data_IF_114086721240
#
_entry.id   IF_114086721240
#
_cell.length_a   1.000
_cell.length_b   1.000
_cell.length_c   1.000
_cell.angle_alpha   90.00
_cell.angle_beta   90.00
_cell.angle_gamma   90.00
#
_symmetry.space_group_name_H-M   'P 1'
#
loop_
_entity.id
_entity.type
_entity.pdbx_description
1 polymer ?
#
# COMPACT_ATOMS: atom_id res chain seq x y z
N UNK A 1 25.16 21.10 -13.26
CA UNK A 1 25.15 19.86 -13.16
C UNK A 1 24.58 19.41 -12.35
N UNK A 2 23.16 18.98 -12.82
CA UNK A 2 22.48 17.58 -12.06
C UNK A 2 22.98 16.33 -12.26
N UNK A 3 23.33 15.72 -11.20
CA UNK A 3 23.63 14.56 -11.02
C UNK A 3 22.24 13.24 -11.33
N UNK A 4 22.74 12.06 -12.07
CA UNK A 4 21.61 11.23 -12.16
C UNK A 4 21.43 10.49 -10.89
N UNK A 5 20.76 10.96 -10.14
CA UNK A 5 20.08 10.82 -8.50
C UNK A 5 18.94 10.18 -8.72
N UNK A 6 18.18 9.92 -9.41
CA UNK A 6 16.50 9.70 -9.30
C UNK A 6 16.51 7.97 -9.43
N UNK A 7 17.45 7.55 -10.26
CA UNK A 7 16.62 6.11 -10.67
C UNK A 7 17.98 5.25 -9.92
N UNK A 8 18.44 5.18 -9.47
CA UNK A 8 19.80 4.51 -8.47
C UNK A 8 19.02 4.52 -7.07
N UNK A 9 18.62 5.59 -6.43
CA UNK A 9 17.87 5.83 -4.99
C UNK A 9 16.74 4.94 -5.30
N UNK A 10 15.90 4.45 -6.42
CA UNK A 10 14.74 4.24 -6.21
C UNK A 10 15.09 2.76 -6.57
N UNK A 11 16.01 2.02 -6.58
CA UNK A 11 16.26 0.77 -6.37
C UNK A 11 16.91 0.46 -5.22
N UNK A 12 17.27 0.97 -4.48
CA UNK A 12 17.76 0.86 -2.92
C UNK A 12 16.73 0.10 -2.34
N UNK A 13 17.00 -0.76 -1.29
CA UNK A 13 16.00 -1.67 -0.40
C UNK A 13 15.60 -0.64 0.52
N UNK A 14 14.52 -0.33 0.73
CA UNK A 14 14.01 0.22 1.72
C UNK A 14 14.42 0.09 3.09
N UNK A 15 14.46 0.70 4.14
CA UNK A 15 15.02 0.85 5.66
C UNK A 15 14.65 1.95 6.28
N UNK A 16 14.36 2.10 7.47
CA UNK A 16 14.77 2.92 8.19
C UNK A 16 15.55 4.32 8.07
N UNK A 17 16.71 3.60 7.23
CA UNK A 17 17.53 4.55 7.39
C UNK A 17 17.68 5.80 5.76
N UNK A 18 16.28 5.12 5.27
CA UNK A 18 16.37 5.50 4.06
C UNK A 18 14.48 6.10 3.75
N UNK A 19 14.28 5.59 4.67
CA UNK A 19 12.72 6.51 3.94
C UNK A 19 12.18 7.28 5.45
N UNK A 20 11.58 8.24 5.04
CA UNK A 20 11.36 9.18 6.23
C UNK A 20 10.03 9.24 6.90
N UNK A 21 9.35 9.11 8.03
CA UNK A 21 8.26 9.27 8.69
C UNK A 21 7.39 10.33 7.60
N UNK A 22 5.92 9.97 7.74
CA UNK A 22 5.19 10.67 6.69
C UNK A 22 5.34 11.03 5.49
N UNK A 23 6.66 10.57 4.88
CA UNK A 23 6.79 11.02 3.56
C UNK A 23 5.40 10.86 2.92
N UNK A 24 4.95 11.73 2.39
CA UNK A 24 3.91 10.94 0.78
C UNK A 24 4.50 10.85 -0.36
N UNK A 25 4.12 10.12 -1.22
CA UNK A 25 4.31 9.86 -2.69
C UNK A 25 2.40 9.73 -3.66
N UNK A 26 3.21 10.51 -4.62
CA UNK A 26 1.53 10.75 -5.18
C UNK A 26 1.80 10.73 -6.74
N UNK A 27 0.37 10.55 -7.71
CA UNK A 27 0.65 10.40 -9.34
C UNK A 27 1.57 11.57 -9.53
N UNK A 28 2.15 12.61 -9.16
CA UNK A 28 2.60 13.53 -9.64
C UNK A 28 4.50 13.46 -9.61
N UNK A 29 4.63 11.98 -8.63
CA UNK A 29 6.01 11.76 -8.11
C UNK A 29 6.59 10.77 -9.03
N UNK A 30 5.37 9.86 -9.15
CA UNK A 30 5.35 8.41 -9.97
C UNK A 30 4.06 7.73 -10.20
N UNK A 31 4.20 6.90 -11.38
CA UNK A 31 3.14 6.32 -11.39
C UNK A 31 2.73 5.26 -10.23
N UNK A 32 1.62 5.55 -9.45
CA UNK A 32 1.18 4.65 -8.42
C UNK A 32 0.13 3.32 -8.48
N UNK A 33 -0.20 3.14 -9.75
CA UNK A 33 -1.43 2.54 -10.97
C UNK A 33 -2.48 2.48 -9.93
N UNK A 34 -3.24 1.89 -9.39
CA UNK A 34 -4.27 2.13 -8.72
C UNK A 34 -4.58 2.80 -7.52
N UNK A 35 -3.51 2.94 -6.74
CA UNK A 35 -3.42 3.56 -5.47
C UNK A 35 -3.34 5.33 -5.91
N UNK A 36 -4.41 6.15 -4.74
CA UNK A 36 -4.17 7.45 -4.67
C UNK A 36 -3.26 8.14 -4.11
N UNK A 37 -2.39 7.41 -2.97
CA UNK A 37 -1.26 8.07 -2.21
C UNK A 37 -0.61 6.76 -1.63
N UNK A 38 0.60 7.18 -1.10
CA UNK A 38 1.73 6.25 -0.75
C UNK A 38 2.25 7.06 0.51
N UNK A 39 1.51 6.75 1.71
CA UNK A 39 2.16 7.32 2.88
C UNK A 39 3.18 6.73 3.74
N UNK A 40 4.35 6.73 4.11
CA UNK A 40 5.01 5.55 4.66
C UNK A 40 5.32 6.33 6.18
N UNK A 41 4.74 4.81 7.36
CA UNK A 41 5.30 5.30 8.27
C UNK A 41 6.29 4.62 9.03
N UNK A 42 6.74 5.25 10.03
CA UNK A 42 8.24 4.53 10.87
C UNK A 42 7.91 4.65 12.15
N UNK A 43 7.52 3.27 12.66
CA UNK A 43 7.28 3.51 14.46
C UNK A 43 8.38 2.06 14.75
N UNK A 44 9.23 3.44 15.86
CA UNK A 44 10.18 2.75 16.29
C UNK A 44 11.68 2.41 15.42
N UNK A 45 11.72 1.27 15.10
CA UNK A 45 12.83 0.14 13.90
C UNK A 45 11.81 -0.10 12.86
N UNK A 46 10.53 0.05 12.40
CA UNK A 46 10.20 -0.72 11.48
C UNK A 46 9.29 0.55 10.66
N UNK A 47 9.63 0.44 9.69
CA UNK A 47 9.19 0.88 8.26
C UNK A 47 8.35 0.27 7.67
N UNK A 48 7.01 0.85 7.15
CA UNK A 48 5.98 0.77 6.80
C UNK A 48 5.39 1.39 5.41
N UNK A 49 5.20 1.13 4.42
CA UNK A 49 4.21 1.81 3.08
C UNK A 49 3.01 1.19 3.32
N UNK A 50 1.76 2.54 3.54
CA UNK A 50 0.63 2.58 3.25
C UNK A 50 -0.04 2.83 2.32
N UNK A 51 -0.63 2.18 1.48
CA UNK A 51 -1.04 2.42 -0.66
C UNK A 51 -2.64 2.66 -0.37
N UNK A 52 -3.15 3.64 -0.08
CA UNK A 52 -4.85 4.30 -0.56
C UNK A 52 -4.87 4.11 -1.59
N UNK A 53 -6.54 3.44 -1.55
CA UNK A 53 -7.21 3.49 -2.64
C UNK A 53 -8.98 3.92 -2.38
N UNK A 54 -9.91 4.02 -3.17
CA UNK A 54 -11.06 4.16 -2.81
C UNK A 54 -11.61 3.04 -3.19
N UNK A 55 -12.85 2.47 -2.55
CA UNK A 55 -14.20 1.55 -3.12
C UNK A 55 -15.22 2.04 -2.68
N UNK A 56 -16.23 1.10 -3.29
CA UNK A 56 -17.63 1.58 -3.49
C UNK A 56 -18.21 1.00 -1.59
N UNK A 57 -18.33 1.85 -0.74
CA UNK A 57 -19.13 1.78 0.24
C UNK A 57 -20.07 0.44 0.24
N UNK A 58 -21.03 0.03 -0.87
CA UNK A 58 -22.10 -1.21 -0.77
C UNK A 58 -21.01 -2.33 -0.80
N UNK A 59 -19.52 -2.14 -1.60
CA UNK A 59 -19.24 -3.35 -1.32
C UNK A 59 -18.61 -4.01 -0.21
N UNK A 60 -18.53 -3.34 0.53
CA UNK A 60 -17.74 -3.60 2.66
C UNK A 60 -18.68 -4.27 2.85
N UNK A 61 -20.55 -3.72 2.68
CA UNK A 61 -21.65 -4.58 3.40
C UNK A 61 -21.74 -6.16 3.28
N UNK A 62 -20.76 -6.87 2.16
CA UNK A 62 -20.52 -8.20 1.77
C UNK A 62 -19.23 -8.89 2.74
N UNK A 63 -18.04 -8.33 2.67
CA UNK A 63 -17.05 -9.33 2.32
C UNK A 63 -16.14 -7.92 3.42
N UNK A 64 -15.56 -8.62 4.66
CA UNK A 64 -14.55 -7.65 5.20
C UNK A 64 -13.08 -7.69 4.59
N UNK A 65 -12.52 -6.41 3.79
CA UNK A 65 -11.68 -6.90 3.13
C UNK A 65 -9.98 -6.69 3.99
N UNK A 66 -10.25 -6.93 5.46
CA UNK A 66 -9.24 -7.61 6.05
C UNK A 66 -9.23 -9.38 5.78
N UNK A 67 -9.89 -10.40 5.26
CA UNK A 67 -10.04 -11.43 4.67
C UNK A 67 -9.43 -11.41 3.65
N UNK A 68 -8.92 -10.14 2.78
CA UNK A 68 -7.73 -10.65 1.61
C UNK A 68 -6.64 -11.21 1.88
N UNK A 69 -6.08 -12.40 1.17
CA UNK A 69 -5.49 -12.88 1.40
C UNK A 69 -3.91 -12.32 1.50
N UNK A 70 -3.26 -12.39 2.26
CA UNK A 70 -1.75 -11.82 2.12
C UNK A 70 -0.48 -12.44 1.31
N UNK A 71 0.32 -11.37 0.53
CA UNK A 71 1.19 -11.88 -0.63
C UNK A 71 2.54 -11.90 0.12
N UNK A 72 2.58 -13.30 -0.65
CA UNK A 72 3.58 -14.80 0.15
C UNK A 72 5.19 -14.18 0.58
N UNK A 73 5.45 -13.22 -0.62
CA UNK A 73 6.78 -12.30 -0.19
C UNK A 73 6.82 -11.16 0.53
N UNK A 74 5.60 -10.64 1.48
CA UNK A 74 5.51 -9.78 2.38
C UNK A 74 4.89 -9.83 3.23
N UNK A 75 5.31 -8.80 4.34
CA UNK A 75 4.16 -8.79 5.28
C UNK A 75 3.43 -7.87 4.96
N UNK A 76 1.99 -7.95 4.87
CA UNK A 76 1.19 -6.95 4.16
C UNK A 76 -0.18 -6.98 4.14
N UNK A 77 -1.16 -6.34 4.26
CA UNK A 77 -2.43 -6.74 4.21
C UNK A 77 -3.51 -5.45 3.85
N UNK A 78 -4.66 -5.75 4.49
CA UNK A 78 -5.68 -4.19 4.28
C UNK A 78 -5.68 -3.81 5.89
N UNK A 79 -6.09 -2.33 5.76
CA UNK A 79 -6.28 -1.64 6.74
C UNK A 79 -7.36 -0.91 6.35
N UNK A 80 -8.75 -1.02 7.27
CA UNK A 80 -9.42 -0.01 6.87
C UNK A 80 -9.55 1.29 7.30
N UNK A 81 -9.35 2.14 6.85
CA UNK A 81 -9.62 3.92 7.21
C UNK A 81 -10.91 4.17 6.93
N UNK A 82 -11.70 4.32 8.26
CA UNK A 82 -13.42 4.76 7.74
C UNK A 82 -13.67 6.05 8.12
N UNK A 83 -12.44 6.84 6.97
CA UNK A 83 -12.90 8.38 6.78
C UNK A 83 -13.12 8.65 5.17
N UNK A 84 -14.63 7.70 4.88
CA UNK A 84 -15.28 7.79 3.94
C UNK A 84 -15.63 8.99 3.78
N UNK A 85 -15.41 9.99 2.77
CA UNK A 85 -16.40 10.58 2.01
C UNK A 85 -17.46 10.38 1.79
N UNK A 86 -18.61 11.67 2.24
CA UNK A 86 -20.13 11.56 2.26
C UNK A 86 -20.94 11.32 0.71
N UNK A 87 -19.74 10.65 -0.08
CA UNK A 87 -20.39 10.44 -1.32
C UNK A 87 -20.26 9.06 -1.78
N UNK A 88 -20.13 7.81 -1.45
CA UNK A 88 -20.80 6.65 -1.23
C UNK A 88 -19.16 5.82 -1.25
N UNK A 89 -18.03 6.19 -1.42
CA UNK A 89 -17.05 5.86 -1.32
C UNK A 89 -16.56 5.53 -0.51
N UNK A 90 -15.30 4.98 -0.04
CA UNK A 90 -14.95 4.34 1.32
C UNK A 90 -13.33 4.32 0.72
N UNK A 91 -12.22 4.82 1.89
CA UNK A 91 -10.67 4.72 1.24
C UNK A 91 -10.41 3.25 2.00
N UNK A 92 -9.66 2.76 1.25
CA UNK A 92 -8.60 1.34 2.10
C UNK A 92 -7.36 1.85 2.04
N UNK A 93 -6.67 1.37 3.06
CA UNK A 93 -5.23 1.16 2.90
C UNK A 93 -4.93 0.15 3.07
N UNK A 94 -3.80 -0.08 2.02
CA UNK A 94 -3.10 -1.67 1.22
C UNK A 94 -1.73 -1.14 2.20
N UNK A 95 -1.54 -1.66 3.36
CA UNK A 95 0.28 -1.78 3.94
C UNK A 95 1.12 -3.08 3.46
N UNK A 96 2.26 -2.41 3.32
CA UNK A 96 3.74 -3.48 3.50
C UNK A 96 4.48 -2.71 4.08
N UNK A 97 4.76 -4.10 5.08
CA UNK A 97 6.64 -3.62 5.58
C UNK A 97 7.91 -3.78 4.97
N UNK A 98 8.30 -2.82 4.51
CA UNK A 98 9.80 -2.73 3.82
C UNK A 98 11.00 -3.02 4.69
N UNK A 99 10.84 -2.87 5.72
CA UNK A 99 12.14 -2.94 7.32
C UNK A 99 11.10 -3.50 8.41
N UNK A 100 11.50 -4.50 9.31
CA UNK A 100 10.92 -4.69 10.81
C UNK A 100 12.29 -4.77 11.28
N UNK A 101 11.97 -4.84 13.44
CA UNK A 101 12.78 -4.97 13.60
C UNK A 101 13.21 -6.51 13.87
N UNK A 102 12.29 -7.79 13.49
CA UNK A 102 12.18 -9.37 13.57
C UNK A 102 13.74 -9.76 12.26
N UNK A 103 13.60 -8.98 11.79
CA UNK A 103 13.96 -9.60 9.78
C UNK A 103 14.95 -8.55 9.56
N UNK A 104 15.09 -7.57 10.04
CA UNK A 104 15.64 -6.05 9.48
C UNK A 104 15.24 -5.42 8.06
N UNK A 105 15.24 -5.12 7.17
CA UNK A 105 15.42 -4.95 5.91
C UNK A 105 14.81 -6.47 4.90
N UNK A 106 13.23 -6.17 4.72
CA UNK A 106 13.04 -7.40 3.86
C UNK A 106 13.35 -7.53 2.34
N UNK A 107 14.11 -6.57 1.89
CA UNK A 107 14.26 -6.42 0.71
C UNK A 107 13.56 -6.07 -0.85
N UNK A 108 12.71 -5.17 0.05
CA UNK A 108 11.69 -4.56 -0.95
C UNK A 108 12.11 -3.34 -1.19
N UNK A 109 12.58 -3.11 -2.57
CA UNK A 109 12.43 -1.56 -3.39
C UNK A 109 11.12 -0.77 -3.01
N UNK A 110 11.43 0.76 -3.59
CA UNK A 110 10.13 0.98 -3.59
C UNK A 110 9.63 0.45 -4.64
N UNK A 111 9.93 0.07 -6.06
CA UNK A 111 8.89 -0.18 -7.21
C UNK A 111 8.64 -1.43 -6.62
N UNK A 112 9.36 -2.23 -5.86
CA UNK A 112 8.69 -3.89 -5.74
C UNK A 112 7.96 -3.59 -4.29
N UNK A 113 7.89 -2.22 -3.64
CA UNK A 113 6.43 -2.24 -2.70
C UNK A 113 5.48 -1.85 -3.10
N UNK A 114 5.37 -0.57 -3.99
CA UNK A 114 4.63 -0.32 -5.26
C UNK A 114 4.15 -1.35 -5.74
N UNK A 115 4.51 -2.47 -5.99
CA UNK A 115 3.73 -3.81 -6.84
C UNK A 115 2.92 -4.28 -5.75
N UNK A 116 3.33 -4.64 -4.82
CA UNK A 116 3.03 -5.38 -3.54
C UNK A 116 1.38 -4.77 -3.06
N UNK A 117 2.00 -3.52 -3.05
CA UNK A 117 0.67 -2.81 -2.27
C UNK A 117 -0.60 -2.75 -3.66
N UNK A 118 -0.34 -3.01 -5.23
CA UNK A 118 -0.90 -2.92 -6.10
C UNK A 118 -1.71 -4.20 -5.96
N UNK A 119 -0.93 -5.15 -5.94
CA UNK A 119 -1.05 -7.00 -6.09
C UNK A 119 -2.08 -6.58 -4.93
N UNK A 120 -2.42 -6.28 -3.71
CA UNK A 120 -3.67 -6.47 -2.54
C UNK A 120 -4.02 -5.67 -3.16
N UNK A 121 -4.50 -4.55 -3.27
CA UNK A 121 -5.17 -4.06 -3.67
C UNK A 121 -6.18 -4.44 -4.97
N UNK A 122 -5.68 -5.26 -5.82
CA UNK A 122 -6.51 -5.86 -7.37
C UNK A 122 -7.37 -7.05 -6.32
N UNK A 123 -6.56 -7.85 -5.79
CA UNK A 123 -7.09 -8.87 -4.64
C UNK A 123 -8.31 -8.04 -3.98
N UNK A 124 -7.78 -7.21 -2.86
CA UNK A 124 -8.83 -6.74 -2.50
C UNK A 124 -10.37 -6.38 -3.37
N UNK A 125 -10.22 -5.94 -3.98
CA UNK A 125 -11.35 -5.16 -5.02
C UNK A 125 -12.21 -6.16 -5.84
N UNK A 126 -11.19 -7.46 -6.34
CA UNK A 126 -11.71 -8.39 -6.91
C UNK A 126 -12.49 -9.35 -5.73
N UNK A 127 -11.75 -9.54 -4.30
CA UNK A 127 -12.79 -9.92 -3.31
C UNK A 127 -14.09 -9.55 -3.35
N UNK A 128 -14.34 -8.40 -3.23
CA UNK A 128 -15.03 -7.53 -2.18
C UNK A 128 -16.18 -7.65 -3.57
N UNK A 129 -15.96 -7.58 -4.99
CA UNK A 129 -16.80 -7.36 -5.63
C UNK A 129 -17.53 -9.16 -6.19
N UNK A 130 -16.57 -9.86 -5.60
CA UNK A 130 -17.13 -11.54 -5.84
C UNK A 130 -18.64 -11.63 -4.89
N UNK A 131 -18.84 -10.79 -3.73
CA UNK A 131 -19.63 -10.58 -3.02
C UNK A 131 -20.79 -10.34 -3.84
N UNK A 132 -21.27 -9.10 -4.77
CA UNK A 132 -22.10 -8.28 -5.39
C UNK A 132 -22.48 -8.88 -6.36
N UNK A 133 -22.10 -10.11 -6.58
CA UNK A 133 -22.40 -10.55 -8.28
C UNK A 133 -23.36 -11.83 -7.78
N UNK A 134 -24.65 -11.14 -7.57
CA UNK A 134 -26.05 -12.36 -7.05
C UNK A 134 -26.29 -12.53 -8.63
N UNK A 135 -26.75 -14.11 -9.18
CA UNK A 135 -27.31 -14.51 -10.16
C UNK A 135 -28.57 -13.60 -10.35
#
# INVERSE_FOLDING_TARGET
MDAPQSSQARGAVLTTANVADGQVLTGRDMDLGGLCRVVTTVIDDDAVLYGEFTVDAELLHVHDPGQVQHHPAALCGIVEDWDGPHDGTVTLSAYVYVHTHEHGALGLSLPAALQVLNDIRRQCVSYLRKGTAQP
#
